data_IF_682379845662
#
_entry.id   IF_682379845662
#
_cell.length_a   1.000
_cell.length_b   1.000
_cell.length_c   1.000
_cell.angle_alpha   90.00
_cell.angle_beta   90.00
_cell.angle_gamma   90.00
#
_symmetry.space_group_name_H-M   'P 1'
#
loop_
_entity.id
_entity.type
_entity.pdbx_description
1 polymer ?
#
# COMPACT_ATOMS: atom_id res chain seq x y z
N UNK A 1 24.09 6.38 -13.89
CA UNK A 1 24.03 7.71 -13.72
C UNK A 1 24.38 7.94 -12.34
N UNK A 2 24.30 8.97 -11.98
CA UNK A 2 23.89 10.01 -10.90
C UNK A 2 22.49 10.35 -10.69
N UNK A 3 21.41 9.36 -9.88
CA UNK A 3 19.70 9.80 -10.17
C UNK A 3 19.36 9.94 -8.87
N UNK A 4 18.12 11.31 -8.45
CA UNK A 4 17.31 11.27 -7.59
C UNK A 4 16.00 11.07 -7.98
N UNK A 5 15.86 10.29 -7.44
CA UNK A 5 13.84 9.75 -7.15
C UNK A 5 13.10 10.46 -6.55
N UNK A 6 12.22 11.57 -6.97
CA UNK A 6 10.95 12.21 -6.08
C UNK A 6 10.41 11.64 -5.65
N UNK A 7 9.72 11.60 -4.67
CA UNK A 7 8.84 10.62 -4.60
C UNK A 7 8.76 9.46 -3.92
N UNK A 8 10.28 9.14 -3.75
CA UNK A 8 11.23 7.95 -3.72
C UNK A 8 10.79 6.94 -2.02
N UNK A 9 9.86 7.04 -1.46
CA UNK A 9 9.06 6.68 -0.22
C UNK A 9 7.57 6.26 -0.60
N UNK A 10 7.41 6.67 -1.95
CA UNK A 10 5.77 5.78 -1.86
C UNK A 10 6.41 4.71 -2.91
N UNK A 11 4.99 3.45 -2.94
CA UNK A 11 5.47 2.40 -3.68
C UNK A 11 6.14 2.77 -5.26
N UNK A 12 5.58 3.42 -6.25
CA UNK A 12 6.26 3.28 -7.25
C UNK A 12 7.84 4.07 -7.48
N UNK A 13 7.69 5.35 -6.49
CA UNK A 13 9.20 6.22 -6.80
C UNK A 13 10.00 4.87 -6.23
N UNK A 14 10.08 4.08 -4.94
CA UNK A 14 10.90 2.88 -3.97
C UNK A 14 11.42 2.27 -4.96
N UNK A 15 9.98 1.31 -5.70
CA UNK A 15 10.06 0.69 -6.78
C UNK A 15 11.42 0.59 -7.46
N UNK A 16 11.49 2.32 -8.79
CA UNK A 16 11.83 2.50 -9.33
C UNK A 16 13.04 2.72 -8.77
N UNK A 17 13.65 3.20 -7.77
CA UNK A 17 14.88 3.30 -6.88
C UNK A 17 15.61 2.39 -7.49
N UNK A 18 14.81 1.23 -6.23
CA UNK A 18 15.46 0.29 -6.32
C UNK A 18 16.09 -0.92 -7.59
N UNK A 19 15.14 -0.42 -8.51
CA UNK A 19 15.22 -1.06 -9.88
C UNK A 19 16.83 -0.46 -10.71
N UNK A 20 16.77 0.94 -10.71
CA UNK A 20 17.42 1.68 -11.37
C UNK A 20 18.95 1.37 -10.38
N UNK A 21 18.79 1.14 -8.85
CA UNK A 21 20.17 1.00 -8.17
C UNK A 21 20.48 -0.78 -8.69
N UNK A 22 19.83 -1.31 -9.11
CA UNK A 22 19.80 -2.82 -9.11
C UNK A 22 20.61 -3.14 -10.42
N UNK A 23 20.10 -1.95 -11.01
CA UNK A 23 21.40 -1.65 -12.85
C UNK A 23 22.48 -0.54 -12.75
N UNK A 24 22.62 -0.68 -11.39
CA UNK A 24 24.04 -0.10 -11.07
C UNK A 24 24.58 1.45 -11.27
N UNK A 25 22.86 2.19 -11.26
CA UNK A 25 23.34 4.09 -10.95
C UNK A 25 23.39 4.18 -9.76
N UNK A 26 24.03 5.36 -9.28
CA UNK A 26 23.96 5.61 -7.98
C UNK A 26 22.12 6.43 -7.48
N UNK A 27 21.72 6.51 -6.96
CA UNK A 27 20.30 6.88 -6.65
C UNK A 27 20.26 6.76 -4.92
N UNK A 28 19.46 8.13 -5.40
CA UNK A 28 18.76 8.99 -3.84
C UNK A 28 17.59 8.99 -4.01
N UNK A 29 17.01 8.79 -2.77
CA UNK A 29 14.89 9.26 -2.59
C UNK A 29 15.04 10.63 -2.46
N UNK A 30 14.15 11.35 -2.67
CA UNK A 30 14.01 12.82 -2.03
C UNK A 30 12.39 12.39 -1.79
N UNK A 31 11.64 13.18 -0.55
CA UNK A 31 10.44 12.88 0.10
C UNK A 31 10.78 14.16 1.52
N UNK A 32 9.10 13.78 2.03
CA UNK A 32 9.21 15.88 2.86
C UNK A 32 9.69 15.25 4.08
N UNK A 33 9.58 13.31 4.29
CA UNK A 33 10.34 13.42 5.92
C UNK A 33 10.88 11.99 5.67
N UNK A 34 12.01 12.08 6.37
CA UNK A 34 13.17 10.97 6.52
C UNK A 34 12.33 9.83 6.44
N UNK A 35 12.53 8.85 5.46
CA UNK A 35 12.22 7.32 5.56
C UNK A 35 12.20 6.89 7.29
N UNK A 36 11.49 5.82 7.98
CA UNK A 36 11.81 4.93 9.10
C UNK A 36 13.18 4.27 8.45
N UNK A 37 13.34 3.71 9.30
CA UNK A 37 15.00 2.88 8.98
C UNK A 37 14.09 1.36 9.11
N UNK A 38 12.73 0.92 9.12
CA UNK A 38 12.16 -0.26 8.28
C UNK A 38 11.82 0.09 7.37
N UNK A 39 11.73 0.99 6.35
CA UNK A 39 11.37 0.95 5.21
C UNK A 39 11.72 1.16 4.19
N UNK A 40 11.81 0.00 3.41
CA UNK A 40 12.35 -0.90 2.24
C UNK A 40 13.61 0.22 1.41
N UNK A 41 13.57 1.66 1.39
CA UNK A 41 14.13 2.51 0.80
C UNK A 41 15.11 3.12 1.72
N UNK A 42 15.31 2.75 2.96
CA UNK A 42 15.67 3.65 4.10
C UNK A 42 17.31 3.45 4.20
N UNK A 43 17.69 2.34 3.28
CA UNK A 43 19.34 2.58 2.79
C UNK A 43 19.59 3.15 1.92
N UNK A 44 18.94 3.81 0.92
CA UNK A 44 19.45 4.69 -0.54
C UNK A 44 19.91 6.23 0.50
N UNK A 45 20.99 7.24 -0.17
CA UNK A 45 20.81 8.27 0.40
C UNK A 45 19.58 9.08 0.23
N UNK A 46 19.27 10.04 0.92
CA UNK A 46 17.96 10.70 1.20
C UNK A 46 18.31 12.26 0.98
N UNK A 47 17.35 12.83 0.36
CA UNK A 47 17.18 14.23 0.14
C UNK A 47 15.68 15.33 0.63
N UNK A 48 15.70 15.37 1.64
CA UNK A 48 14.43 16.38 1.99
C UNK A 48 14.10 17.30 1.36
N UNK A 49 13.00 16.89 0.92
CA UNK A 49 12.24 17.34 -0.48
C UNK A 49 10.55 17.69 -0.74
N UNK A 50 10.17 18.86 -0.44
CA UNK A 50 8.90 18.96 -0.34
C UNK A 50 8.82 20.24 -1.50
N UNK A 51 8.30 19.29 -2.79
CA UNK A 51 8.60 20.02 -4.01
C UNK A 51 7.25 21.06 -4.32
N UNK A 52 6.26 20.96 -2.98
CA UNK A 52 5.33 21.99 -3.07
C UNK A 52 5.63 23.56 -2.71
N UNK A 53 6.69 23.16 -1.90
CA UNK A 53 7.66 24.47 -1.34
C UNK A 53 8.78 25.09 -1.86
N UNK A 54 9.26 24.50 -2.99
CA UNK A 54 10.43 24.52 -3.37
C UNK A 54 11.69 25.21 -2.92
N UNK A 55 11.87 24.10 -1.53
CA UNK A 55 12.86 24.41 -0.99
C UNK A 55 14.36 23.67 -1.30
N UNK A 56 14.33 23.05 -1.77
CA UNK A 56 15.20 22.08 -2.62
C UNK A 56 16.56 23.95 -3.51
N UNK A 57 17.22 23.62 -3.19
CA UNK A 57 18.37 24.25 -3.52
C UNK A 57 18.87 23.97 -5.28
N UNK A 58 19.07 24.77 -6.11
CA UNK A 58 19.53 24.40 -7.50
C UNK A 58 20.67 23.61 -6.94
N UNK A 59 21.82 24.35 -6.08
CA UNK A 59 23.23 23.30 -5.85
C UNK A 59 22.77 21.82 -5.75
N UNK A 60 21.77 21.81 -4.65
CA UNK A 60 21.56 20.05 -4.09
C UNK A 60 21.23 19.42 -4.95
N UNK A 61 20.24 19.92 -6.26
CA UNK A 61 20.32 19.42 -7.69
C UNK A 61 21.44 19.11 -8.30
N UNK A 62 22.35 20.10 -8.34
CA UNK A 62 23.26 20.15 -9.68
C UNK A 62 24.02 18.83 -9.50
N UNK A 63 24.43 18.09 -8.61
CA UNK A 63 24.80 17.21 -8.89
C UNK A 63 24.47 16.00 -9.79
N UNK A 64 23.08 15.53 -9.55
CA UNK A 64 22.31 14.62 -10.57
C UNK A 64 22.41 15.07 -11.92
N UNK A 65 22.59 13.76 -12.25
CA UNK A 65 22.53 13.58 -14.14
C UNK A 65 21.02 13.84 -14.78
N UNK A 66 20.14 12.56 -13.90
CA UNK A 66 19.09 12.55 -14.25
C UNK A 66 18.11 12.75 -12.77
N UNK A 67 16.82 12.98 -12.92
CA UNK A 67 15.98 13.08 -11.98
C UNK A 67 14.64 12.16 -12.40
N UNK A 68 13.97 11.26 -11.43
CA UNK A 68 12.49 10.29 -12.21
C UNK A 68 11.69 11.26 -10.66
N UNK A 69 10.42 11.76 -11.30
CA UNK A 69 9.79 12.32 -10.63
C UNK A 69 8.10 11.30 -10.52
N UNK A 70 8.17 10.62 -9.55
CA UNK A 70 7.19 9.42 -9.52
C UNK A 70 6.27 10.13 -8.31
N UNK A 71 6.33 11.24 -7.76
CA UNK A 71 5.49 12.27 -6.79
C UNK A 71 4.28 12.86 -7.96
N UNK A 72 3.54 12.43 -7.35
CA UNK A 72 1.65 13.08 -8.23
C UNK A 72 0.70 13.28 -7.10
N UNK A 73 -0.14 14.33 -6.91
CA UNK A 73 -0.98 14.32 -5.82
C UNK A 73 -2.19 14.00 -6.25
N UNK A 74 -3.34 13.25 -5.46
CA UNK A 74 -4.35 12.16 -5.82
C UNK A 74 -5.30 12.86 -5.02
N UNK A 75 -6.68 12.29 -4.90
CA UNK A 75 -7.52 12.37 -3.73
C UNK A 75 -7.18 12.23 -2.44
N UNK A 76 -6.12 11.33 -1.85
CA UNK A 76 -5.64 10.57 -0.49
C UNK A 76 -4.71 11.73 -0.37
N UNK A 77 -4.32 12.87 -1.01
CA UNK A 77 -3.01 14.13 -0.69
C UNK A 77 -3.72 15.27 -0.62
N UNK A 78 -5.01 15.30 -0.73
CA UNK A 78 -5.60 16.53 -0.32
C UNK A 78 -5.72 16.62 0.68
N UNK A 79 -5.11 17.93 1.73
CA UNK A 79 -5.52 18.09 3.17
C UNK A 79 -6.81 17.98 3.89
N UNK A 80 -7.12 18.19 4.73
CA UNK A 80 -8.70 17.70 5.17
C UNK A 80 -9.26 19.19 5.16
N UNK A 81 -10.34 19.18 4.78
CA UNK A 81 -11.40 20.81 4.60
C UNK A 81 -10.08 21.80 3.36
N UNK A 82 -9.64 21.11 2.40
CA UNK A 82 -9.06 22.18 1.95
C UNK A 82 -9.96 21.71 0.01
N UNK A 83 -10.14 22.54 -0.72
CA UNK A 83 -10.23 21.98 -2.12
C UNK A 83 -9.74 21.45 -2.90
N UNK A 84 -10.17 19.83 -3.30
CA UNK A 84 -9.41 19.31 -3.97
C UNK A 84 -8.76 19.53 -5.54
N UNK A 85 -9.53 20.48 -5.55
CA UNK A 85 -9.83 20.84 -7.41
C UNK A 85 -8.52 22.10 -7.45
N UNK A 86 -8.35 23.22 -6.17
CA UNK A 86 -7.55 23.80 -6.24
C UNK A 86 -5.91 23.19 -6.04
N UNK A 87 -6.16 22.37 -5.07
CA UNK A 87 -5.11 21.23 -4.57
C UNK A 87 -4.10 20.93 -5.85
N UNK A 88 -4.92 19.90 -6.82
CA UNK A 88 -4.59 19.39 -8.18
C UNK A 88 -4.43 20.14 -8.99
N UNK A 89 -4.96 21.02 -9.58
CA UNK A 89 -4.55 22.15 -9.91
C UNK A 89 -2.79 23.14 -10.00
N UNK A 90 -2.64 23.17 -8.14
CA UNK A 90 -1.45 23.77 -7.76
C UNK A 90 -0.25 22.57 -7.92
N UNK A 91 -0.29 21.62 -7.56
CA UNK A 91 0.13 20.61 -6.90
C UNK A 91 0.68 20.02 -8.09
N UNK A 92 0.26 19.50 -8.82
CA UNK A 92 0.06 18.83 -10.39
C UNK A 92 0.51 19.59 -10.93
N UNK A 93 -0.61 20.57 -12.28
CA UNK A 93 -0.51 21.65 -12.77
C UNK A 93 0.87 22.72 -12.83
N UNK A 94 1.38 23.47 -11.44
CA UNK A 94 1.92 24.56 -10.98
C UNK A 94 3.39 24.17 -10.54
N UNK A 95 3.20 23.40 -9.64
CA UNK A 95 4.64 23.32 -8.83
C UNK A 95 5.78 21.72 -9.55
N UNK A 96 4.88 20.94 -9.71
CA UNK A 96 5.75 19.87 -10.28
C UNK A 96 6.22 20.40 -11.55
N UNK A 97 5.85 21.27 -12.37
CA UNK A 97 6.54 21.75 -13.68
C UNK A 97 7.39 22.58 -13.44
N UNK A 98 7.03 23.69 -12.29
CA UNK A 98 8.11 24.33 -11.67
C UNK A 98 9.79 23.61 -11.26
N UNK A 99 9.33 22.54 -10.40
CA UNK A 99 10.58 21.52 -10.08
C UNK A 99 11.27 21.62 -11.16
N UNK A 100 10.46 20.55 -12.47
CA UNK A 100 11.28 20.39 -13.38
C UNK A 100 12.29 21.18 -13.81
N UNK A 101 11.85 22.69 -14.33
CA UNK A 101 12.21 23.86 -14.57
C UNK A 101 13.72 24.08 -13.45
N UNK A 102 12.94 23.87 -12.35
CA UNK A 102 14.45 23.86 -11.12
C UNK A 102 15.79 23.19 -11.59
N UNK A 103 14.59 21.81 -11.90
CA UNK A 103 16.18 21.09 -12.25
C UNK A 103 16.72 21.23 -13.52
N UNK A 104 16.25 21.78 -14.87
CA UNK A 104 16.74 21.86 -15.94
C UNK A 104 17.62 22.76 -15.37
N UNK A 105 17.27 24.07 -14.80
CA UNK A 105 18.08 25.49 -14.39
C UNK A 105 19.52 25.22 -13.74
N UNK A 106 19.52 23.98 -12.57
CA UNK A 106 20.51 23.61 -11.85
C UNK A 106 21.33 22.29 -13.29
N UNK A 107 21.55 22.54 -14.20
CA UNK A 107 22.14 21.51 -15.05
C UNK A 107 21.93 19.90 -15.29
N UNK A 108 20.99 19.18 -14.67
CA UNK A 108 20.52 18.34 -14.81
C UNK A 108 20.17 18.06 -16.52
N UNK A 109 20.37 17.00 -16.75
CA UNK A 109 20.50 16.34 -18.15
C UNK A 109 19.01 15.71 -18.52
N UNK A 110 18.63 15.30 -17.17
CA UNK A 110 17.27 13.85 -18.00
C UNK A 110 16.80 14.45 -16.96
N UNK A 111 15.10 14.56 -17.25
CA UNK A 111 13.70 14.31 -16.42
C UNK A 111 12.53 13.55 -16.53
N UNK A 112 12.04 12.27 -16.22
CA UNK A 112 11.56 11.68 -16.38
C UNK A 112 10.26 11.64 -15.31
N UNK A 113 9.14 12.14 -16.02
CA UNK A 113 7.75 12.67 -15.12
C UNK A 113 6.75 10.86 -15.58
N UNK A 114 6.92 10.62 -14.16
CA UNK A 114 5.12 9.58 -14.42
C UNK A 114 4.33 10.49 -14.28
N UNK A 115 3.62 9.92 -15.43
CA UNK A 115 2.24 10.88 -15.66
C UNK A 115 1.16 9.90 -15.48
N UNK A 116 -0.13 10.41 -16.62
CA UNK A 116 -0.99 9.67 -16.13
C UNK A 116 -2.04 9.65 -18.01
N UNK A 117 -2.18 8.49 -17.63
CA UNK A 117 -2.90 8.05 -19.11
C UNK A 117 -4.47 8.43 -19.78
N UNK A 118 -5.01 9.11 -18.45
CA UNK A 118 -5.92 9.40 -18.48
C UNK A 118 -6.10 10.58 -19.86
N UNK A 119 -5.94 11.62 -20.21
CA UNK A 119 -5.26 12.91 -20.78
C UNK A 119 -5.18 12.61 -22.09
N UNK A 120 -4.92 11.32 -22.54
CA UNK A 120 -4.67 10.71 -24.03
C UNK A 120 -6.07 9.96 -23.77
N UNK A 121 -6.89 9.13 -23.42
CA UNK A 121 -7.51 8.33 -23.68
C UNK A 121 -8.74 8.25 -23.18
N UNK A 122 -9.08 9.79 -22.72
CA UNK A 122 -10.41 10.77 -22.19
C UNK A 122 -9.90 11.99 -22.45
N UNK A 123 -10.08 12.39 -23.51
CA UNK A 123 -9.19 13.54 -23.77
C UNK A 123 -10.74 14.86 -23.14
N UNK A 124 -11.77 14.55 -23.67
CA UNK A 124 -12.56 15.36 -23.23
C UNK A 124 -13.03 15.35 -21.62
N UNK A 125 -11.99 14.70 -20.43
CA UNK A 125 -12.45 14.78 -19.00
C UNK A 125 -10.91 15.87 -18.97
N UNK A 126 -10.32 16.43 -19.98
CA UNK A 126 -9.14 17.45 -19.46
C UNK A 126 -9.90 18.67 -19.19
N UNK A 127 -11.53 18.83 -19.65
CA UNK A 127 -12.44 20.14 -19.71
C UNK A 127 -13.13 19.78 -18.39
N UNK A 128 -13.77 18.81 -18.47
CA UNK A 128 -14.60 18.43 -17.39
C UNK A 128 -13.75 17.70 -16.02
N UNK A 129 -12.38 17.45 -15.78
CA UNK A 129 -12.39 16.35 -14.44
C UNK A 129 -10.99 17.82 -14.24
N UNK A 130 -10.90 18.05 -13.10
CA UNK A 130 -9.72 18.99 -12.45
C UNK A 130 -8.82 17.79 -12.20
N UNK A 131 -8.53 16.88 -11.62
CA UNK A 131 -7.71 15.88 -11.72
C UNK A 131 -7.11 15.48 -13.16
N UNK A 132 -7.94 15.45 -14.07
CA UNK A 132 -7.32 14.94 -15.29
C UNK A 132 -6.95 16.28 -15.97
N UNK A 133 -7.12 17.17 -15.80
CA UNK A 133 -6.57 18.38 -16.33
C UNK A 133 -5.29 18.97 -15.77
N UNK A 134 -4.80 18.47 -14.49
CA UNK A 134 -4.07 18.64 -13.58
C UNK A 134 -2.59 17.52 -14.45
N UNK A 135 -3.15 16.54 -14.31
CA UNK A 135 -1.83 15.92 -14.88
C UNK A 135 -1.66 16.22 -16.62
N UNK A 136 -2.64 16.38 -17.14
CA UNK A 136 -2.60 16.72 -18.66
C UNK A 136 -1.77 18.23 -18.86
N UNK A 137 -1.88 19.11 -17.75
CA UNK A 137 -0.89 20.37 -17.84
C UNK A 137 0.30 19.79 -17.27
N UNK A 138 0.56 19.21 -16.61
CA UNK A 138 1.93 18.46 -16.06
C UNK A 138 2.59 17.84 -17.23
N UNK A 139 2.39 16.95 -17.54
CA UNK A 139 2.58 16.38 -19.04
C UNK A 139 3.29 17.51 -19.65
N UNK A 140 2.09 17.97 -20.30
CA UNK A 140 2.88 18.89 -21.42
C UNK A 140 3.33 19.98 -20.88
N UNK A 141 3.23 21.19 -19.64
CA UNK A 141 4.84 21.49 -19.25
C UNK A 141 5.70 21.22 -18.75
N UNK A 142 6.05 19.79 -18.46
CA UNK A 142 7.26 19.32 -18.40
C UNK A 142 8.13 19.08 -19.52
N UNK A 143 6.93 17.96 -20.61
CA UNK A 143 8.08 18.18 -21.96
C UNK A 143 8.02 19.21 -22.35
N UNK A 144 7.22 20.18 -23.12
CA UNK A 144 7.97 21.92 -23.34
C UNK A 144 9.09 22.48 -22.73
N UNK A 145 9.85 21.88 -21.32
CA UNK A 145 10.78 22.57 -21.21
C UNK A 145 12.00 21.81 -21.76
N UNK A 146 11.78 20.56 -22.93
CA UNK A 146 12.88 19.95 -23.81
C UNK A 146 13.67 20.65 -24.44
N UNK A 147 15.14 20.91 -23.81
CA UNK A 147 15.99 21.42 -25.07
C UNK A 147 17.24 20.62 -25.53
N UNK A 148 18.45 21.40 -26.15
CA UNK A 148 19.49 20.42 -26.73
C UNK A 148 20.22 19.95 -25.55
N UNK A 149 20.16 20.53 -24.30
CA UNK A 149 20.64 20.05 -22.67
C UNK A 149 19.77 19.46 -22.06
N UNK A 150 18.35 19.45 -22.07
CA UNK A 150 17.33 19.00 -21.16
C UNK A 150 16.20 17.96 -21.80
N UNK A 151 16.49 16.80 -21.64
CA UNK A 151 15.79 15.93 -22.31
C UNK A 151 14.70 15.70 -21.04
N UNK A 152 13.51 16.10 -20.60
CA UNK A 152 11.88 15.90 -20.47
C UNK A 152 10.73 15.28 -21.04
N UNK A 153 10.44 14.18 -20.09
CA UNK A 153 9.77 13.47 -20.73
C UNK A 153 8.63 12.85 -20.09
N UNK A 154 7.36 12.87 -20.67
CA UNK A 154 6.57 12.17 -19.63
C UNK A 154 5.71 10.50 -19.86
N UNK A 155 6.06 9.49 -18.78
CA UNK A 155 5.63 8.30 -19.27
C UNK A 155 4.28 8.18 -18.35
N UNK A 156 3.39 8.24 -19.68
CA UNK A 156 2.09 8.45 -19.02
C UNK A 156 1.59 7.23 -18.48
N UNK A 157 1.00 6.33 -17.46
CA UNK A 157 0.77 5.46 -17.05
C UNK A 157 -0.79 4.93 -16.78
N UNK A 158 -1.43 3.69 -16.74
CA UNK A 158 -2.53 3.25 -16.40
C UNK A 158 -2.35 3.13 -14.71
N UNK A 159 -3.53 1.97 -14.61
CA UNK A 159 -3.36 1.35 -13.18
C UNK A 159 -2.32 0.83 -12.77
N UNK A 160 -1.44 1.24 -12.56
CA UNK A 160 -0.05 0.82 -11.64
C UNK A 160 -0.25 -0.72 -11.06
N UNK A 161 -0.33 -1.38 -11.08
CA UNK A 161 -0.16 -2.56 -9.97
C UNK A 161 1.19 -3.18 -9.28
N UNK A 162 1.30 -3.50 -8.34
CA UNK A 162 2.70 -3.89 -7.45
C UNK A 162 3.31 -2.80 -6.21
N UNK A 163 3.99 -3.72 -5.36
CA UNK A 163 5.04 -2.53 -4.61
C UNK A 163 6.18 -3.54 -4.49
N UNK A 164 7.29 -2.88 -4.03
CA UNK A 164 8.69 -3.33 -4.00
C UNK A 164 8.75 -4.58 -2.64
N UNK A 165 9.06 -5.29 -2.65
CA UNK A 165 9.55 -6.62 -1.87
C UNK A 165 9.63 -5.71 -0.15
N UNK A 166 9.04 -6.42 0.40
CA UNK A 166 8.97 -5.81 2.22
C UNK A 166 8.59 -4.83 2.92
N UNK A 167 7.84 -4.28 1.31
CA UNK A 167 7.18 -3.25 1.83
C UNK A 167 5.72 -3.62 2.02
N UNK A 168 4.74 -2.74 3.15
CA UNK A 168 3.17 -2.95 3.13
C UNK A 168 2.74 -1.76 3.22
N UNK A 169 1.74 -1.67 1.79
CA UNK A 169 1.01 -0.98 1.00
C UNK A 169 -0.31 -1.27 1.89
N UNK A 170 -1.07 -0.56 2.39
CA UNK A 170 -2.53 -0.64 2.45
C UNK A 170 -3.27 -1.37 2.07
N UNK A 171 -3.03 -0.72 0.17
CA UNK A 171 -4.01 -0.99 -0.94
C UNK A 171 -3.90 -2.65 -1.20
N UNK A 172 -2.52 -2.98 -1.31
CA UNK A 172 -2.24 -3.97 -1.49
C UNK A 172 -2.61 -5.22 -0.77
N UNK A 173 -1.98 -4.80 0.46
CA UNK A 173 -2.69 -5.69 1.67
C UNK A 173 -4.07 -6.14 2.09
N UNK A 174 -4.72 -4.96 1.56
CA UNK A 174 -6.30 -5.29 1.81
C UNK A 174 -6.58 -6.00 0.64
N UNK A 175 -6.19 -6.04 -0.63
CA UNK A 175 -6.54 -6.37 -1.72
C UNK A 175 -6.36 -8.52 -1.61
N UNK A 176 -4.83 -8.52 -1.35
CA UNK A 176 -4.67 -9.97 -0.76
C UNK A 176 -5.33 -10.50 0.69
N UNK A 177 -6.06 -9.36 1.62
CA UNK A 177 -6.93 -9.80 2.27
C UNK A 177 -8.32 -10.40 2.23
N UNK A 178 -8.83 -9.45 1.03
CA UNK A 178 -10.31 -9.95 0.31
C UNK A 178 -10.39 -11.15 -0.31
N UNK A 179 -8.93 -11.31 -1.06
CA UNK A 179 -8.84 -12.34 -1.50
C UNK A 179 -9.04 -13.98 -0.80
N UNK A 180 -7.63 -13.68 0.09
CA UNK A 180 -8.16 -14.45 1.73
C UNK A 180 -9.39 -14.96 2.22
N UNK A 181 -10.17 -13.98 1.73
CA UNK A 181 -11.73 -13.88 2.73
C UNK A 181 -11.46 -13.58 4.14
N UNK A 182 -10.60 -12.65 4.46
CA UNK A 182 -10.59 -12.09 6.09
C UNK A 182 -12.18 -11.38 6.24
N UNK A 183 -11.93 -10.34 4.72
CA UNK A 183 -13.70 -9.64 4.83
C UNK A 183 -15.02 -10.48 4.66
N UNK A 184 -15.44 -10.87 5.48
CA UNK A 184 -16.42 -11.88 5.99
C UNK A 184 -17.80 -11.55 5.09
N UNK A 185 -17.86 -10.28 5.19
CA UNK A 185 -19.23 -9.36 4.73
C UNK A 185 -18.90 -8.75 2.93
N UNK A 186 -17.27 -8.97 2.68
CA UNK A 186 -17.27 -8.80 1.07
C UNK A 186 -17.59 -10.13 0.43
N UNK A 187 -18.64 -10.06 -0.52
CA UNK A 187 -18.65 -11.03 -1.36
C UNK A 187 -17.05 -10.70 -2.30
N UNK A 188 -17.28 -11.99 -3.09
CA UNK A 188 -16.36 -12.15 -4.15
C UNK A 188 -16.51 -12.04 -5.44
N UNK A 189 -16.51 -10.55 -6.14
CA UNK A 189 -16.60 -10.18 -7.49
C UNK A 189 -15.78 -9.26 -7.49
N UNK A 190 -15.70 -8.74 -8.84
CA UNK A 190 -15.24 -7.51 -9.34
C UNK A 190 -16.13 -6.43 -9.77
N UNK A 191 -16.24 -4.86 -9.85
CA UNK A 191 -16.85 -4.19 -10.55
C UNK A 191 -17.14 -4.20 -11.42
N UNK A 192 -18.41 -3.97 -12.39
CA UNK A 192 -18.33 -3.90 -14.24
C UNK A 192 -17.18 -3.18 -14.24
N UNK A 193 -17.13 -3.60 -15.40
CA UNK A 193 -16.35 -2.41 -16.17
C UNK A 193 -14.77 -2.97 -16.34
N UNK A 194 -14.08 -2.21 -16.90
CA UNK A 194 -12.31 -2.71 -16.91
C UNK A 194 -11.73 -1.46 -17.10
N UNK A 195 -10.27 -1.47 -17.37
CA UNK A 195 -9.04 -0.12 -17.54
C UNK A 195 -8.08 -1.17 -18.23
N UNK A 196 -6.79 -0.39 -18.78
CA UNK A 196 -5.60 -1.11 -18.81
C UNK A 196 -5.10 -0.78 -17.63
N UNK A 197 -4.03 -2.14 -17.27
CA UNK A 197 -3.05 -1.92 -16.16
C UNK A 197 -1.52 -1.61 -16.75
N UNK A 198 -1.02 -1.79 -15.68
CA UNK A 198 0.97 -2.16 -15.76
C UNK A 198 1.09 -2.69 -14.49
N UNK A 199 2.21 -3.66 -14.47
CA UNK A 199 3.03 -3.86 -13.47
C UNK A 199 3.89 -2.57 -13.15
N UNK A 200 3.97 -2.37 -11.86
CA UNK A 200 5.01 -1.41 -11.52
C UNK A 200 6.98 -1.51 -11.74
N UNK A 201 7.18 -3.25 -12.26
CA UNK A 201 8.10 -3.63 -12.84
C UNK A 201 8.06 -3.23 -14.08
N UNK A 202 7.02 -3.50 -15.04
CA UNK A 202 6.83 -2.82 -16.38
C UNK A 202 7.16 -1.66 -16.26
N UNK A 203 6.63 -0.58 -15.47
CA UNK A 203 6.70 0.75 -15.25
C UNK A 203 7.99 1.21 -15.04
N UNK A 204 8.81 0.46 -14.29
CA UNK A 204 10.29 0.89 -13.88
C UNK A 204 11.30 0.40 -14.85
N UNK A 205 10.94 -0.74 -15.87
CA UNK A 205 11.49 -1.03 -16.88
C UNK A 205 11.28 0.44 -17.93
N UNK A 206 10.44 0.55 -18.22
CA UNK A 206 9.98 2.29 -19.09
C UNK A 206 10.59 3.28 -18.58
N UNK A 207 10.60 3.74 -17.28
CA UNK A 207 11.76 4.24 -17.01
C UNK A 207 12.96 4.15 -17.14
N UNK A 208 13.87 3.13 -16.79
CA UNK A 208 15.04 2.67 -17.42
C UNK A 208 15.32 2.87 -19.42
N UNK A 209 14.30 2.39 -19.84
CA UNK A 209 14.21 2.31 -21.13
C UNK A 209 14.21 4.13 -21.46
N UNK A 210 13.57 5.22 -20.69
CA UNK A 210 13.24 6.70 -21.27
C UNK A 210 14.36 7.29 -20.92
N UNK A 211 15.01 6.92 -19.44
CA UNK A 211 16.34 7.67 -19.06
C UNK A 211 17.76 6.97 -20.41
N UNK A 212 17.69 6.13 -21.03
CA UNK A 212 18.53 5.59 -21.70
C UNK A 212 18.39 5.53 -23.27
N UNK A 213 17.13 6.13 -23.88
CA UNK A 213 16.76 5.93 -25.08
C UNK A 213 15.42 6.99 -25.49
N UNK A 214 15.01 7.35 -24.67
CA UNK A 214 13.77 7.97 -24.82
C UNK A 214 13.61 9.94 -25.43
N UNK A 215 13.03 9.71 -26.21
CA UNK A 215 12.67 10.71 -27.00
C UNK A 215 11.74 11.68 -26.16
N UNK A 216 12.85 13.05 -26.43
CA UNK A 216 13.07 14.20 -25.62
C UNK A 216 11.40 15.29 -26.18
N UNK A 217 10.90 15.61 -24.82
CA UNK A 217 9.68 16.64 -25.26
C UNK A 217 8.54 15.55 -25.85
N UNK A 218 8.51 14.07 -25.68
CA UNK A 218 7.39 13.19 -25.97
C UNK A 218 6.81 12.98 -23.90
N UNK A 219 5.26 12.25 -24.31
CA UNK A 219 4.52 11.97 -23.62
C UNK A 219 4.08 10.42 -24.12
N UNK A 220 4.44 9.34 -23.51
CA UNK A 220 4.26 8.25 -23.92
C UNK A 220 3.91 7.56 -22.95
N UNK A 221 2.42 7.67 -23.60
CA UNK A 221 1.02 6.64 -23.51
C UNK A 221 1.75 5.00 -23.01
N UNK A 222 1.35 4.98 -21.94
CA UNK A 222 1.92 3.35 -21.35
C UNK A 222 0.79 2.07 -21.21
N UNK A 223 1.46 1.01 -21.02
CA UNK A 223 0.12 0.30 -21.50
C UNK A 223 0.35 -1.22 -21.25
N UNK A 224 0.14 -2.39 -20.39
CA UNK A 224 0.48 -3.92 -20.25
C UNK A 224 -1.04 -4.34 -21.58
N UNK A 225 -2.11 -4.70 -19.89
CA UNK A 225 -3.43 -5.41 -20.04
C UNK A 225 -4.44 -4.72 -20.18
N UNK A 226 -5.16 -5.17 -21.07
CA UNK A 226 -6.57 -4.54 -21.35
C UNK A 226 -7.51 -5.41 -19.77
N UNK A 227 -7.66 -5.36 -19.04
CA UNK A 227 -8.77 -6.43 -17.96
C UNK A 227 -9.77 -5.97 -17.67
N UNK A 228 -10.86 -6.56 -17.56
CA UNK A 228 -12.22 -6.40 -16.75
C UNK A 228 -11.67 -6.32 -15.06
N UNK A 229 -12.17 -5.30 -14.70
CA UNK A 229 -11.86 -5.72 -12.93
C UNK A 229 -12.13 -6.59 -12.34
N UNK A 230 -12.90 -7.92 -13.25
CA UNK A 230 -13.22 -9.25 -12.49
C UNK A 230 -11.89 -9.88 -12.40
N UNK A 231 -11.78 -10.05 -14.35
CA UNK A 231 -10.34 -10.45 -14.62
C UNK A 231 -8.78 -10.17 -13.16
N UNK A 232 -9.06 -8.77 -13.18
CA UNK A 232 -7.75 -8.49 -12.26
C UNK A 232 -8.17 -8.63 -10.67
N UNK A 233 -9.03 -9.00 -10.35
CA UNK A 233 -9.46 -9.65 -8.93
C UNK A 233 -9.24 -11.24 -9.05
N UNK A 234 -9.80 -11.74 -10.32
CA UNK A 234 -9.25 -13.02 -9.94
C UNK A 234 -7.89 -13.60 -9.97
N UNK A 235 -6.72 -12.78 -10.70
CA UNK A 235 -5.20 -12.75 -10.66
C UNK A 235 -5.21 -12.94 -8.99
N UNK A 236 -5.45 -11.78 -8.12
CA UNK A 236 -5.44 -12.08 -6.47
C UNK A 236 -5.79 -13.39 -5.75
N UNK A 237 -7.09 -14.01 -6.00
CA UNK A 237 -7.94 -14.91 -5.68
C UNK A 237 -7.12 -15.93 -5.79
N UNK A 238 -6.55 -16.09 -7.26
CA UNK A 238 -5.42 -17.30 -7.95
C UNK A 238 -4.00 -17.13 -6.97
N UNK A 239 -3.50 -16.12 -6.55
CA UNK A 239 -2.84 -16.35 -6.52
C UNK A 239 -2.39 -16.44 -4.62
N UNK A 240 -3.02 -16.20 -3.71
CA UNK A 240 -3.88 -16.94 -2.65
C UNK A 240 -3.95 -18.51 -2.50
N UNK A 241 -4.59 -19.14 -3.91
CA UNK A 241 -4.59 -20.50 -3.85
C UNK A 241 -6.04 -20.50 -3.54
N UNK A 242 -6.70 -19.94 -3.85
CA UNK A 242 -8.47 -19.70 -3.38
C UNK A 242 -9.01 -20.20 -4.83
N UNK A 243 -9.96 -21.02 -4.86
CA UNK A 243 -10.91 -21.78 -5.95
C UNK A 243 -11.91 -20.94 -5.79
N UNK A 244 -12.00 -19.52 -6.26
CA UNK A 244 -13.24 -19.01 -6.56
C UNK A 244 -13.47 -18.65 -8.19
N UNK A 245 -14.45 -18.45 -8.66
CA UNK A 245 -14.62 -17.72 -10.00
C UNK A 245 -14.76 -16.44 -9.54
N UNK A 246 -14.07 -15.18 -10.23
CA UNK A 246 -14.83 -13.61 -9.79
C UNK A 246 -15.84 -13.80 -10.70
N UNK A 247 -17.01 -13.27 -10.35
CA UNK A 247 -17.95 -12.58 -11.38
C UNK A 247 -17.72 -11.09 -11.18
N UNK A 248 -18.21 -10.52 -12.57
CA UNK A 248 -18.32 -9.42 -12.76
C UNK A 248 -19.92 -8.82 -12.32
N UNK A 249 -19.72 -8.28 -11.56
CA UNK A 249 -21.16 -7.42 -10.99
C UNK A 249 -21.51 -5.91 -10.94
N UNK A 250 -22.26 -5.30 -11.61
CA UNK A 250 -22.92 -3.91 -11.19
C UNK A 250 -23.25 -3.32 -10.04
N UNK A 251 -21.99 -3.55 -9.27
CA UNK A 251 -22.00 -3.26 -7.33
C UNK A 251 -21.26 -2.29 -7.17
N UNK A 252 -20.58 -1.18 -6.53
CA UNK A 252 -20.02 -1.02 -5.88
C UNK A 252 -19.54 -1.67 -5.19
N UNK A 253 -17.75 -1.65 -5.25
CA UNK A 253 -16.90 -2.45 -4.41
C UNK A 253 -15.87 -2.13 -3.64
N UNK A 254 -15.73 -2.16 -2.53
CA UNK A 254 -14.84 -1.51 -1.47
C UNK A 254 -13.65 -1.49 -1.65
N UNK A 255 -13.36 -2.68 -2.30
CA UNK A 255 -11.48 -2.42 -2.86
C UNK A 255 -11.46 -1.38 -4.00
N UNK A 256 -12.62 -1.13 -4.63
CA UNK A 256 -12.27 -0.69 -5.56
C UNK A 256 -13.57 0.57 -5.98
N UNK A 257 -14.19 1.23 -5.27
CA UNK A 257 -14.86 2.20 -5.43
C UNK A 257 -15.19 3.01 -6.49
N UNK A 258 -16.88 3.28 -6.70
CA UNK A 258 -17.18 4.06 -8.00
C UNK A 258 -16.10 5.43 -8.37
N UNK A 259 -15.60 6.00 -7.10
CA UNK A 259 -14.55 7.27 -7.23
C UNK A 259 -13.21 6.88 -8.02
N UNK A 260 -13.10 5.77 -7.73
CA UNK A 260 -11.89 5.33 -8.23
C UNK A 260 -11.65 4.85 -9.50
N UNK A 261 -13.17 4.63 -10.32
CA UNK A 261 -13.37 4.19 -11.75
C UNK A 261 -13.77 5.27 -12.32
N UNK A 262 -12.49 6.34 -12.50
CA UNK A 262 -12.62 7.37 -13.59
C UNK A 262 -13.75 7.59 -14.65
N UNK A 263 -13.59 6.60 -15.60
CA UNK A 263 -14.42 6.10 -16.93
C UNK A 263 -16.25 5.83 -16.19
N UNK A 264 -16.19 5.21 -15.06
CA UNK A 264 -17.83 5.41 -14.76
C UNK A 264 -17.57 3.82 -14.33
N UNK A 265 -18.07 3.00 -13.43
CA UNK A 265 -18.77 1.33 -13.46
C UNK A 265 -19.46 1.55 -14.69
N UNK A 266 -18.95 -0.05 -15.24
CA UNK A 266 -20.21 -0.98 -16.10
C UNK A 266 -19.02 -0.02 -17.81
N UNK A 267 -18.13 0.69 -17.38
CA UNK A 267 -17.72 1.16 -18.92
C UNK A 267 -16.24 0.86 -18.57
N UNK A 268 -15.61 0.84 -19.88
CA UNK A 268 -13.81 -0.34 -20.01
C UNK A 268 -13.33 1.06 -21.11
N UNK A 269 -12.01 1.39 -20.53
CA UNK A 269 -10.99 1.88 -21.12
C UNK A 269 -10.54 0.85 -21.78
N UNK A 270 -9.48 0.70 -23.10
CA UNK A 270 -9.19 -0.18 -23.45
C UNK A 270 -8.04 0.53 -24.74
N UNK A 271 -7.42 0.50 -25.22
CA UNK A 271 -6.38 0.33 -25.87
C UNK A 271 -5.25 -0.30 -26.01
N UNK A 272 -4.12 0.26 -27.29
CA UNK A 272 -2.67 -0.44 -27.27
C UNK A 272 -1.60 0.89 -27.46
N UNK A 273 -0.44 0.45 -26.66
CA UNK A 273 0.64 1.40 -26.80
C UNK A 273 0.87 0.97 -27.83
N UNK A 274 1.55 2.75 -28.69
CA UNK A 274 2.28 2.49 -29.70
C UNK A 274 3.35 1.48 -29.93
N UNK A 275 3.84 0.56 -30.84
CA UNK A 275 4.52 -0.53 -30.74
C UNK A 275 6.23 -0.08 -30.61
N UNK A 276 6.14 1.38 -31.41
CA UNK A 276 7.58 1.28 -31.77
C UNK A 276 7.98 2.22 -29.99
N UNK A 277 7.23 2.88 -29.25
CA UNK A 277 7.26 3.31 -28.16
C UNK A 277 7.36 2.22 -27.27
N UNK A 278 6.80 1.30 -27.16
CA UNK A 278 7.16 0.09 -26.49
C UNK A 278 8.90 -0.41 -26.60
N UNK A 279 8.73 -0.07 -27.94
CA UNK A 279 10.13 -1.08 -28.30
C UNK A 279 11.02 -0.10 -28.08
N UNK A 280 11.08 1.66 -28.17
CA UNK A 280 11.95 2.41 -27.60
C UNK A 280 12.23 2.02 -25.94
N UNK A 281 10.94 1.79 -25.24
CA UNK A 281 10.90 1.61 -23.80
C UNK A 281 11.50 0.75 -23.30
N UNK A 282 11.79 -0.50 -24.00
CA UNK A 282 11.97 -2.02 -23.95
C UNK A 282 11.70 -2.48 -22.14
N UNK A 283 10.24 -2.11 -21.93
CA UNK A 283 9.16 -2.69 -20.88
C UNK A 283 8.41 -4.35 -21.53
N UNK A 284 8.34 -4.86 -20.58
CA UNK A 284 7.89 -6.18 -20.76
C UNK A 284 6.06 -6.02 -20.60
N UNK A 285 5.65 -6.35 -21.29
CA UNK A 285 4.00 -7.02 -21.24
C UNK A 285 3.21 -8.44 -20.94
N UNK A 286 2.72 -8.34 -20.41
CA UNK A 286 1.78 -9.44 -19.63
C UNK A 286 2.14 -9.93 -18.63
N UNK A 287 2.87 -8.89 -17.51
CA UNK A 287 3.02 -8.93 -16.16
C UNK A 287 2.22 -8.36 -14.93
N UNK A 288 1.29 -8.09 -15.33
CA UNK A 288 0.41 -7.93 -13.91
C UNK A 288 -0.13 -8.64 -13.19
N UNK A 289 -0.80 -10.57 -13.87
CA UNK A 289 -0.84 -11.94 -13.07
C UNK A 289 0.73 -12.07 -12.44
N UNK A 290 1.86 -12.51 -13.36
CA UNK A 290 3.07 -12.47 -12.61
C UNK A 290 3.62 -11.52 -11.10
N UNK A 291 3.36 -10.20 -11.00
CA UNK A 291 3.60 -8.87 -10.21
C UNK A 291 2.57 -9.30 -8.84
N UNK A 292 1.65 -9.39 -9.79
CA UNK A 292 0.58 -10.64 -8.00
C UNK A 292 0.69 -11.42 -7.82
N UNK A 293 1.43 -12.23 -8.04
CA UNK A 293 1.60 -13.91 -7.95
C UNK A 293 3.21 -13.41 -6.83
N UNK A 294 4.06 -12.83 -7.66
CA UNK A 294 5.29 -12.47 -6.57
C UNK A 294 5.07 -12.01 -5.72
N UNK A 295 3.83 -10.60 -5.16
CA UNK A 295 3.37 -10.06 -4.33
C UNK A 295 3.15 -10.43 -3.36
N UNK A 296 2.13 -11.59 -3.54
CA UNK A 296 1.25 -12.39 -2.62
C UNK A 296 2.56 -13.74 -1.92
N UNK A 297 3.47 -14.13 -2.88
CA UNK A 297 4.85 -14.62 -2.28
C UNK A 297 5.01 -14.03 -1.21
N UNK A 298 5.68 -12.72 -1.29
CA UNK A 298 6.57 -11.97 -0.69
C UNK A 298 5.84 -11.78 0.35
N UNK A 299 4.74 -11.23 0.49
CA UNK A 299 3.91 -11.21 1.34
C UNK A 299 3.30 -12.14 2.51
N UNK A 300 3.38 -13.37 1.92
CA UNK A 300 3.46 -14.82 2.79
C UNK A 300 5.04 -15.15 3.07
N UNK A 301 6.00 -14.63 2.69
CA UNK A 301 7.26 -14.98 3.27
C UNK A 301 7.29 -14.19 4.79
N UNK A 302 6.68 -12.67 4.32
CA UNK A 302 7.08 -11.48 4.94
C UNK A 302 6.11 -12.14 6.41
N UNK A 303 5.09 -12.67 6.47
CA UNK A 303 4.10 -13.17 7.37
C UNK A 303 4.52 -14.36 8.12
N UNK A 304 5.35 -14.97 6.83
CA UNK A 304 6.00 -16.41 7.71
C UNK A 304 5.20 -17.83 7.98
N UNK A 305 5.53 -18.81 8.43
CA UNK A 305 4.54 -19.48 8.96
C UNK A 305 3.99 -19.16 10.50
N UNK A 306 2.64 -19.91 10.62
CA UNK A 306 2.37 -19.95 11.77
C UNK A 306 2.43 -21.06 12.72
N UNK A 307 3.09 -21.03 13.39
CA UNK A 307 3.64 -22.43 14.17
C UNK A 307 2.58 -22.35 15.64
N UNK A 308 1.96 -23.63 15.71
CA UNK A 308 1.86 -23.79 16.69
C UNK A 308 2.41 -24.02 17.70
N UNK A 309 1.93 -23.99 19.17
CA UNK A 309 2.83 -24.33 20.36
C UNK A 309 2.53 -25.85 20.70
N UNK A 310 3.58 -26.41 21.06
CA UNK A 310 3.14 -27.51 21.33
C UNK A 310 3.28 -27.73 23.09
N UNK A 311 2.57 -28.25 23.43
CA UNK A 311 2.05 -28.51 25.42
C UNK A 311 2.94 -29.11 25.53
N UNK A 312 3.51 -29.95 26.40
CA UNK A 312 3.78 -30.90 27.03
C UNK A 312 2.54 -31.49 28.68
N UNK A 313 2.94 -32.90 29.09
CA UNK A 313 2.29 -32.66 30.27
C UNK A 313 2.31 -32.17 31.61
N UNK A 314 2.96 -31.04 30.99
CA UNK A 314 2.99 -29.99 32.64
C UNK A 314 1.89 -28.76 32.49
N UNK A 315 1.70 -28.67 30.58
CA UNK A 315 0.61 -27.36 30.93
C UNK A 315 -0.58 -27.49 31.44
N UNK A 316 -0.69 -25.58 32.25
CA UNK A 316 -1.24 -25.47 32.93
C UNK A 316 -1.73 -24.30 33.08
N UNK A 317 -3.14 -23.88 33.93
CA UNK A 317 -3.26 -22.45 33.65
C UNK A 317 -2.31 -21.39 34.92
N UNK A 318 -1.78 -20.53 34.54
CA UNK A 318 -1.28 -19.68 34.82
C UNK A 318 -1.72 -18.60 35.40
N UNK A 319 -2.35 -17.75 36.36
CA UNK A 319 -2.99 -16.44 36.85
C UNK A 319 -2.47 -15.15 35.92
N UNK A 320 -0.91 -15.69 36.30
CA UNK A 320 -0.53 -14.02 35.71
C UNK A 320 -0.12 -13.66 34.04
N UNK A 321 -0.08 -14.76 33.46
CA UNK A 321 -0.35 -15.33 32.02
C UNK A 321 -1.86 -14.88 31.37
N UNK A 322 -2.86 -15.17 32.42
CA UNK A 322 -4.13 -14.88 31.71
C UNK A 322 -4.51 -13.28 32.07
N UNK A 323 -3.86 -13.40 33.35
CA UNK A 323 -4.21 -11.48 33.30
C UNK A 323 -3.25 -10.35 32.42
N UNK A 324 -2.01 -11.08 31.90
CA UNK A 324 -1.48 -10.54 30.90
C UNK A 324 -2.71 -10.77 29.52
N UNK A 325 -2.88 -11.90 29.06
CA UNK A 325 -4.34 -11.76 28.03
C UNK A 325 -5.29 -11.26 28.23
N UNK A 326 -6.16 -10.97 29.63
CA UNK A 326 -6.84 -10.34 29.68
C UNK A 326 -6.59 -8.90 29.26
N UNK A 327 -5.28 -8.59 29.94
CA UNK A 327 -4.68 -6.57 29.99
C UNK A 327 -4.92 -6.55 28.27
N UNK A 328 -4.10 -7.49 27.50
CA UNK A 328 -4.11 -7.11 25.74
C UNK A 328 -5.87 -6.83 25.01
N UNK A 329 -6.35 -7.84 25.55
CA UNK A 329 -7.99 -7.92 25.10
C UNK A 329 -8.91 -6.02 25.54
N UNK A 330 -8.67 -5.60 26.84
CA UNK A 330 -8.73 -4.63 27.30
C UNK A 330 -8.42 -3.38 26.85
N UNK A 331 -6.87 -3.58 26.89
CA UNK A 331 -6.05 -2.71 25.90
C UNK A 331 -6.54 -2.18 24.89
N UNK A 332 -6.73 -3.32 23.58
CA UNK A 332 -7.20 -3.31 22.34
C UNK A 332 -8.63 -2.89 22.23
N UNK A 333 -9.10 -2.92 23.16
CA UNK A 333 -10.99 -2.47 23.04
C UNK A 333 -10.91 -1.19 23.28
N UNK A 334 -10.19 -0.23 24.15
CA UNK A 334 -10.02 0.86 24.79
C UNK A 334 -9.62 1.78 24.17
N UNK A 335 -8.66 0.70 23.24
CA UNK A 335 -7.36 2.04 22.66
C UNK A 335 -6.18 2.12 22.74
N UNK A 336 -6.07 1.82 24.26
CA UNK A 336 -5.29 2.17 25.34
C UNK A 336 -3.72 1.51 25.31
N UNK A 337 -2.97 2.93 24.26
CA UNK A 337 -1.67 2.77 23.85
C UNK A 337 -0.39 2.32 25.11
N UNK A 338 -1.11 2.72 26.33
CA UNK A 338 -0.48 2.94 27.15
C UNK A 338 -0.19 1.34 27.82
N UNK A 339 -1.09 0.82 28.04
CA UNK A 339 -1.01 -0.39 28.87
C UNK A 339 -0.93 -1.33 27.57
N UNK A 340 -1.35 -1.48 26.26
CA UNK A 340 -0.53 -2.37 25.49
C UNK A 340 0.77 -2.17 25.23
N UNK A 341 1.34 -1.02 25.65
CA UNK A 341 2.95 -0.95 25.66
C UNK A 341 3.44 -1.82 26.80
N UNK A 342 2.67 -2.01 27.95
CA UNK A 342 3.31 -2.84 29.09
C UNK A 342 2.89 -4.33 29.11
N UNK A 343 2.31 -4.66 27.86
CA UNK A 343 2.23 -6.12 27.46
C UNK A 343 2.90 -6.90 26.92
N UNK A 344 3.41 -5.67 25.80
CA UNK A 344 4.70 -6.68 24.86
C UNK A 344 5.90 -5.77 25.00
N UNK A 345 6.92 -6.76 25.00
CA UNK A 345 8.24 -6.64 24.60
C UNK A 345 8.73 -5.38 23.64
N UNK A 346 9.57 -4.97 23.59
CA UNK A 346 9.91 -3.50 22.59
C UNK A 346 10.15 -4.48 21.02
N UNK A 347 10.91 -5.16 20.80
CA UNK A 347 11.08 -6.20 19.57
C UNK A 347 9.96 -7.31 19.75
N UNK A 348 8.76 -6.91 19.88
CA UNK A 348 7.39 -7.86 19.78
C UNK A 348 7.32 -8.43 18.74
N UNK A 349 6.33 -9.58 18.06
CA UNK A 349 6.38 -9.90 16.69
C UNK A 349 4.53 -10.12 17.29
N UNK A 350 3.99 -9.14 16.50
CA UNK A 350 2.29 -9.70 16.64
C UNK A 350 2.22 -9.74 15.00
N UNK A 351 1.30 -11.26 14.82
CA UNK A 351 0.87 -11.68 13.66
C UNK A 351 -0.07 -12.56 13.03
N UNK A 352 -0.47 -12.96 12.02
CA UNK A 352 -1.87 -13.52 11.46
C UNK A 352 -2.29 -13.47 10.37
N UNK A 353 -3.53 -13.93 10.05
CA UNK A 353 -4.11 -14.71 8.61
C UNK A 353 -4.12 -12.90 7.82
N UNK A 354 -2.48 -12.80 6.71
CA UNK A 354 -2.69 -11.58 6.04
C UNK A 354 -1.93 -10.46 6.62
N UNK A 355 -1.17 -10.83 7.84
CA UNK A 355 -0.94 -9.15 8.47
C UNK A 355 0.60 -9.35 9.31
N UNK A 356 1.58 -8.64 9.96
CA UNK A 356 2.44 -9.03 10.63
C UNK A 356 2.95 -7.70 10.87
N UNK A 357 3.20 -7.62 12.22
CA UNK A 357 4.09 -6.45 12.86
C UNK A 357 5.02 -6.80 13.28
N UNK A 358 6.06 -6.16 13.22
CA UNK A 358 7.38 -6.24 13.61
C UNK A 358 7.58 -4.59 14.91
N UNK A 359 8.10 -5.04 16.08
CA UNK A 359 8.42 -3.96 17.03
C UNK A 359 6.92 -3.40 17.84
N UNK A 360 6.93 -2.94 18.91
CA UNK A 360 5.92 -2.11 19.70
C UNK A 360 5.21 -1.01 19.20
N UNK A 361 6.29 -0.23 18.16
CA UNK A 361 5.24 0.74 17.77
C UNK A 361 4.40 0.48 16.36
N UNK A 362 4.57 -0.98 15.98
CA UNK A 362 3.62 -1.38 14.69
C UNK A 362 2.70 -1.96 15.50
N UNK A 363 2.90 -2.49 16.69
CA UNK A 363 1.74 -2.94 17.32
C UNK A 363 0.77 -1.90 18.23
N UNK A 364 1.46 -0.83 18.34
CA UNK A 364 0.62 0.36 19.01
C UNK A 364 -0.28 1.31 18.25
N UNK A 365 -0.09 0.82 16.58
CA UNK A 365 -1.06 1.83 15.59
C UNK A 365 -1.85 0.63 15.25
N UNK A 366 -2.11 -0.58 15.92
CA UNK A 366 -3.04 -1.88 15.72
C UNK A 366 -4.48 -0.58 16.04
N UNK A 367 -4.37 -0.24 17.46
CA UNK A 367 -6.22 0.08 17.69
C UNK A 367 -6.41 1.28 16.74
N UNK A 368 -5.78 2.09 16.22
CA UNK A 368 -6.55 3.33 15.56
C UNK A 368 -6.53 2.71 14.04
N UNK A 369 -6.02 1.31 13.93
CA UNK A 369 -6.20 0.56 12.02
C UNK A 369 -7.64 0.65 12.70
N UNK A 370 -7.96 -0.60 13.34
CA UNK A 370 -9.08 -1.14 13.69
C UNK A 370 -10.43 -0.09 13.92
N UNK A 371 -9.98 0.62 14.53
CA UNK A 371 -11.03 2.23 14.80
C UNK A 371 -11.83 2.56 13.21
N UNK A 372 -10.78 2.48 12.14
CA UNK A 372 -10.66 2.99 11.02
C UNK A 372 -12.16 1.72 10.30
N UNK A 373 -11.93 0.56 10.48
CA UNK A 373 -12.62 -0.41 9.86
C UNK A 373 -13.87 -0.89 10.60
N UNK A 374 -13.75 -0.64 12.11
CA UNK A 374 -15.12 -1.59 13.01
C UNK A 374 -15.17 -0.16 13.96
N UNK A 375 -16.92 -0.28 14.17
CA UNK A 375 -17.37 1.08 14.79
C UNK A 375 -16.69 0.79 16.58
N UNK A 376 -16.63 -0.51 17.06
CA UNK A 376 -16.23 -0.72 18.02
C UNK A 376 -15.72 -2.29 18.12
N UNK A 377 -14.53 -2.51 18.97
CA UNK A 377 -14.22 -4.08 19.06
C UNK A 377 -14.55 -4.57 20.88
N UNK A 378 -14.73 -5.77 20.88
CA UNK A 378 -14.63 -6.34 21.97
C UNK A 378 -13.83 -7.58 22.01
N UNK A 379 -12.71 -8.07 22.87
CA UNK A 379 -12.01 -9.29 22.73
C UNK A 379 -12.44 -9.81 23.94
N UNK A 380 -12.59 -11.21 24.35
CA UNK A 380 -13.09 -11.83 25.04
C UNK A 380 -11.95 -13.16 25.51
N UNK A 381 -11.05 -13.65 26.10
CA UNK A 381 -10.22 -14.60 26.51
C UNK A 381 -10.86 -15.45 27.12
N UNK A 382 -10.89 -16.95 26.74
CA UNK A 382 -11.23 -18.02 27.54
C UNK A 382 -10.21 -19.28 28.13
N UNK A 383 -10.33 -19.62 26.82
CA UNK A 383 -9.16 -20.86 28.01
C UNK A 383 -7.71 -20.81 27.69
N UNK A 384 -6.74 -21.17 28.70
CA UNK A 384 -5.45 -21.03 28.07
C UNK A 384 -5.12 -21.90 29.25
N UNK A 385 -3.69 -22.38 28.54
CA UNK A 385 -2.76 -23.53 29.00
C UNK A 385 -1.40 -23.10 28.75
N UNK A 386 -0.43 -22.85 29.18
CA UNK A 386 0.85 -22.29 29.04
C UNK A 386 2.01 -23.71 29.94
N UNK A 387 3.34 -23.56 29.64
CA UNK A 387 4.01 -24.01 29.64
C UNK A 387 5.68 -22.78 30.53
N UNK A 388 5.46 -23.01 31.59
CA UNK A 388 6.71 -22.11 32.14
C UNK A 388 8.31 -22.38 32.63
N UNK A 389 9.24 -21.85 31.79
CA UNK A 389 10.34 -22.02 31.80
C UNK A 389 11.30 -21.06 32.64
N UNK A 390 11.24 -21.19 33.69
CA UNK A 390 12.32 -19.91 34.08
C UNK A 390 11.27 -18.49 34.11
N UNK A 391 12.30 -18.03 33.15
CA UNK A 391 11.69 -16.38 32.89
C UNK A 391 11.35 -16.65 31.16
N UNK A 392 10.75 -17.74 30.87
CA UNK A 392 10.64 -18.11 29.70
C UNK A 392 9.11 -18.90 29.57
N UNK A 393 7.98 -18.58 28.69
CA UNK A 393 6.83 -19.24 28.64
C UNK A 393 6.23 -18.97 27.36
N UNK A 394 5.63 -20.50 27.00
CA UNK A 394 4.79 -20.19 25.42
C UNK A 394 3.45 -20.71 26.08
N UNK A 395 2.68 -20.60 25.57
CA UNK A 395 1.16 -21.02 25.53
C UNK A 395 0.37 -20.85 24.48
N UNK A 396 -0.93 -21.60 24.31
CA UNK A 396 -2.61 -20.94 23.80
C UNK A 396 -3.02 -20.82 24.28
N UNK A 397 -3.75 -19.34 24.13
CA UNK A 397 -5.28 -19.02 24.36
C UNK A 397 -5.46 -18.57 23.85
N UNK A 398 -6.88 -19.20 23.81
CA UNK A 398 -8.42 -19.35 23.02
C UNK A 398 -9.31 -17.63 23.42
N UNK A 399 -9.26 -16.92 22.06
CA UNK A 399 -9.90 -15.98 22.02
C UNK A 399 -11.18 -15.47 20.95
N UNK A 400 -12.54 -14.85 21.69
CA UNK A 400 -13.17 -14.64 21.16
C UNK A 400 -13.34 -13.02 20.25
N UNK A 401 -13.21 -12.57 19.33
CA UNK A 401 -13.10 -11.02 18.75
C UNK A 401 -13.87 -10.40 18.28
N UNK A 402 -15.18 -10.15 18.66
CA UNK A 402 -16.36 -9.86 17.65
C UNK A 402 -15.78 -8.00 17.28
N UNK A 403 -16.27 -7.70 16.54
CA UNK A 403 -15.91 -6.41 15.45
C UNK A 403 -17.50 -5.58 15.15
N UNK A 404 -17.72 -4.86 15.96
CA UNK A 404 -18.64 -4.22 14.90
C UNK A 404 -18.89 -3.24 13.97
N UNK A 405 -19.44 -3.70 12.74
CA UNK A 405 -18.93 -3.08 11.58
C UNK A 405 -19.46 -1.62 11.37
N UNK A 406 -18.79 -0.80 10.75
CA UNK A 406 -19.08 0.31 10.67
C UNK A 406 -20.25 0.65 9.39
N UNK A 407 -21.24 1.21 9.83
CA UNK A 407 -22.12 1.55 9.20
C UNK A 407 -21.96 2.08 8.12
N UNK A 408 -23.11 2.31 6.84
CA UNK A 408 -23.23 3.30 6.15
C UNK A 408 -23.31 5.24 6.92
N UNK A 409 -22.85 5.63 5.60
CA UNK A 409 -23.41 7.26 6.88
C UNK A 409 -24.78 7.71 6.68
N UNK A 410 -24.87 8.34 8.24
CA UNK A 410 -26.54 8.36 8.41
C UNK A 410 -27.08 6.78 8.92
N UNK A 411 -26.81 5.66 9.06
CA UNK A 411 -27.14 4.17 9.41
C UNK A 411 -26.63 4.04 10.76
N UNK A 412 -27.57 3.12 11.66
CA UNK A 412 -26.92 2.27 12.44
C UNK A 412 -26.28 1.42 12.43
N UNK A 413 -25.22 1.14 13.05
CA UNK A 413 -24.44 -0.41 12.47
C UNK A 413 -25.68 -1.86 13.36
N UNK A 414 -25.61 -2.28 12.32
CA UNK A 414 -26.46 -3.97 11.72
C UNK A 414 -25.70 -5.00 12.13
N UNK A 415 -24.44 -5.22 11.57
CA UNK A 415 -23.35 -6.15 11.97
C UNK A 415 -22.40 -6.90 12.53
N UNK A 416 -22.34 -7.79 13.23
CA UNK A 416 -20.91 -7.95 13.96
C UNK A 416 -20.21 -9.09 13.16
N UNK A 417 -19.27 -8.93 13.27
CA UNK A 417 -18.03 -10.03 12.40
C UNK A 417 -17.42 -10.45 13.67
N UNK A 418 -17.34 -12.10 13.75
CA UNK A 418 -16.82 -12.67 14.95
C UNK A 418 -15.75 -13.66 14.26
N UNK A 419 -14.18 -12.87 15.41
CA UNK A 419 -13.28 -13.89 14.90
C UNK A 419 -13.04 -15.43 15.66
N UNK A 420 -12.71 -16.18 15.30
CA UNK A 420 -12.43 -17.09 16.61
C UNK A 420 -11.00 -17.88 16.45
N UNK A 421 -10.14 -17.19 17.74
CA UNK A 421 -8.59 -17.10 17.71
C UNK A 421 -8.23 -18.08 18.45
N UNK A 422 -6.98 -19.11 18.23
CA UNK A 422 -6.23 -19.45 18.72
C UNK A 422 -4.91 -18.32 18.82
N UNK A 423 -4.53 -17.96 20.06
CA UNK A 423 -3.17 -16.89 19.72
C UNK A 423 -2.56 -18.08 20.36
N UNK A 424 -1.41 -18.26 19.29
CA UNK A 424 0.26 -19.40 19.69
C UNK A 424 1.39 -17.83 20.43
N UNK A 425 1.23 -17.96 21.71
CA UNK A 425 2.17 -16.81 21.89
C UNK A 425 3.21 -17.49 23.09
N UNK A 426 4.24 -16.43 23.16
CA UNK A 426 5.56 -17.13 23.50
C UNK A 426 5.98 -15.66 24.75
N UNK A 427 6.44 -15.58 25.92
CA UNK A 427 5.91 -14.92 26.82
C UNK A 427 7.42 -14.79 27.57
N UNK A 428 8.34 -13.77 28.24
CA UNK A 428 9.03 -13.56 28.72
C UNK A 428 8.62 -12.60 29.80
N UNK A 429 9.47 -13.22 31.09
CA UNK A 429 9.48 -12.15 32.38
C UNK A 429 10.64 -11.17 32.69
N UNK A 430 10.44 -10.21 32.24
CA UNK A 430 11.32 -8.94 32.68
C UNK A 430 11.10 -8.64 33.89
N UNK A 431 12.21 -8.84 34.44
CA UNK A 431 12.17 -8.70 36.01
C UNK A 431 10.73 -9.28 37.10
N UNK A 432 9.87 -8.96 36.96
CA UNK A 432 8.88 -9.53 37.91
C UNK A 432 7.27 -9.60 37.16
N UNK A 433 7.97 -8.95 36.03
CA UNK A 433 6.81 -8.45 34.89
C UNK A 433 6.57 -9.30 33.72
N UNK A 434 5.64 -10.45 33.68
CA UNK A 434 5.63 -10.85 31.82
C UNK A 434 4.70 -10.26 30.96
N UNK A 435 5.53 -10.43 29.44
CA UNK A 435 5.39 -9.71 28.38
C UNK A 435 4.97 -10.81 27.26
N UNK A 436 4.37 -10.36 27.04
CA UNK A 436 4.37 -11.07 25.15
C UNK A 436 5.60 -10.85 24.21
N UNK A 437 6.23 -11.60 23.95
CA UNK A 437 7.22 -11.60 22.76
C UNK A 437 7.04 -11.98 21.40
N UNK A 438 5.85 -12.67 21.41
CA UNK A 438 5.62 -13.14 19.89
C UNK A 438 4.06 -13.76 20.05
N UNK A 439 3.06 -13.08 19.41
CA UNK A 439 1.77 -13.65 19.63
C UNK A 439 1.39 -14.12 18.21
N UNK A 440 1.38 -15.28 17.52
CA UNK A 440 0.95 -15.39 16.40
C UNK A 440 -0.88 -16.11 16.23
N UNK A 441 -1.91 -15.53 15.74
CA UNK A 441 -3.15 -15.50 15.76
C UNK A 441 -3.45 -16.53 14.34
N UNK A 442 -4.39 -17.42 15.30
CA UNK A 442 -5.29 -18.51 14.44
C UNK A 442 -6.02 -18.15 14.12
N UNK A 443 -6.55 -18.07 13.03
CA UNK A 443 -8.82 -18.09 12.94
C UNK A 443 -8.87 -19.82 12.77
N UNK A 444 -10.20 -20.26 13.83
CA UNK A 444 -10.32 -21.60 13.59
C UNK A 444 -11.34 -21.08 12.73
N UNK A 445 -12.12 -20.19 12.70
CA UNK A 445 -13.07 -19.85 11.35
C UNK A 445 -13.66 -18.20 12.18
N UNK A 446 -14.52 -17.48 10.86
CA UNK A 446 -15.05 -16.21 11.13
C UNK A 446 -16.60 -16.57 10.54
N UNK A 447 -17.75 -15.76 11.95
CA UNK A 447 -19.09 -15.94 11.41
C UNK A 447 -19.58 -14.38 11.60
N UNK A 448 -20.25 -14.13 10.66
CA UNK A 448 -21.13 -12.43 10.18
C UNK A 448 -22.61 -13.45 11.09
N UNK A 449 -23.05 -12.02 11.72
CA UNK A 449 -24.69 -11.96 12.06
C UNK A 449 -24.73 -10.73 12.50
N UNK A 450 -25.70 -10.93 11.73
CA UNK A 450 -26.90 -9.17 11.97
C UNK A 450 -27.55 -8.93 13.33
N UNK A 451 -26.98 -8.03 14.07
CA UNK A 451 -27.67 -7.38 15.57
C UNK A 451 -28.83 -6.24 15.39
N UNK A 452 -30.14 -6.23 16.40
CA UNK A 452 -30.74 -5.26 16.18
C UNK A 452 -30.51 -3.89 16.47
N UNK A 453 -29.80 -3.76 17.84
CA UNK A 453 -29.41 -2.64 18.17
C UNK A 453 -28.20 -2.71 19.05
N UNK A 454 -27.44 -1.64 18.48
CA UNK A 454 -25.80 -1.46 19.98
C UNK A 454 -26.20 -0.33 20.74
N UNK A 455 -25.84 -1.09 22.05
CA UNK A 455 -26.02 -0.09 23.20
C UNK A 455 -24.81 0.47 23.48
N UNK A 456 -24.42 1.79 23.36
CA UNK A 456 -23.28 2.22 24.05
C UNK A 456 -23.01 2.62 25.64
#
# INVERSE_FOLDING_TARGET
MNILVVGGTGPLGSYIALHLKAEGHEVSIASRNLPQASHVASALPWLACNYLNQDVSQDSLAHYQAIVFAAGSDPRHVPEGEDPDAHFLHANGEMLPAFARRARDAGVAKFIHIGSFYPHVLPGYIESNVYVRSRHLAAQRVCELSNNKFSAISLDAPFVVGMPKGMKDPMWMAYLSYARGIYADVESFGPAGGTNFISVRSLAQAVSGALARGEAGKAYLLGDENLSFARFFQYFFNAVGKAVVVASIDRAHPMLPDEAIMQGRGNTVAYEPDSHDVEVLGYQRNDVGPMIEQMASEVNEMIGPIDRVVLGEYACFDPDLYALSAKYCWAMDNADKTMLRSVFTDDAVLKGPGFRHDGIDEILAIPDLLASFFYSTRHETTQQLVEIKGSSAHGETLCVASHVLQPEAGQQPQQVLTWRIRYQDNFIKEGEQWRIAKRSLILDWIDLQAVHHVIH
#
